data_IF_116383299104
#
_entry.id   IF_116383299104
#
_cell.length_a   1.000
_cell.length_b   1.000
_cell.length_c   1.000
_cell.angle_alpha   90.00
_cell.angle_beta   90.00
_cell.angle_gamma   90.00
#
_symmetry.space_group_name_H-M   'P 1'
#
loop_
_entity.id
_entity.type
_entity.pdbx_description
1 polymer ?
#
# COMPACT_ATOMS: atom_id res chain seq x y z
N UNK A 1 -8.19 -8.47 -37.57
CA UNK A 1 -7.67 -8.11 -36.39
C UNK A 1 -8.08 -7.32 -35.57
N UNK A 2 -8.82 -7.78 -34.11
CA UNK A 2 -9.38 -6.92 -33.46
C UNK A 2 -8.69 -5.89 -32.68
N UNK A 3 -8.75 -4.54 -32.69
CA UNK A 3 -7.59 -3.50 -32.06
C UNK A 3 -8.52 -3.54 -30.52
N UNK A 4 -7.43 -3.92 -29.58
CA UNK A 4 -8.09 -3.90 -28.24
C UNK A 4 -7.41 -2.91 -27.71
N UNK A 5 -7.97 -1.34 -27.57
CA UNK A 5 -7.20 0.02 -26.91
C UNK A 5 -5.88 -0.60 -25.75
N UNK A 6 -4.96 -0.38 -25.69
CA UNK A 6 -4.43 -0.76 -24.63
C UNK A 6 -4.85 -0.74 -23.13
N UNK A 7 -5.47 0.00 -23.21
CA UNK A 7 -5.92 0.36 -21.53
C UNK A 7 -6.82 -0.88 -21.06
N UNK A 8 -7.23 -1.66 -22.11
CA UNK A 8 -7.77 -3.00 -21.98
C UNK A 8 -6.88 -4.17 -22.30
N UNK A 9 -5.97 -3.82 -21.80
CA UNK A 9 -5.08 -5.13 -21.47
C UNK A 9 -4.84 -5.51 -20.78
N UNK A 10 -5.17 -6.82 -20.11
CA UNK A 10 -5.16 -7.54 -18.78
C UNK A 10 -3.78 -7.31 -18.24
N UNK A 11 -2.90 -7.97 -19.20
CA UNK A 11 -1.23 -7.60 -18.51
C UNK A 11 -0.71 -6.67 -18.20
N UNK A 12 -0.98 -5.29 -18.51
CA UNK A 12 -1.16 -4.22 -18.50
C UNK A 12 -1.60 -3.84 -16.96
N UNK A 13 -2.98 -4.03 -16.91
CA UNK A 13 -3.69 -3.92 -15.98
C UNK A 13 -2.59 -4.37 -14.79
N UNK A 14 -2.29 -5.70 -14.60
CA UNK A 14 -1.60 -5.80 -13.42
C UNK A 14 -0.22 -5.90 -13.35
N UNK A 15 0.16 -5.35 -14.07
CA UNK A 15 1.59 -4.82 -14.21
C UNK A 15 1.39 -3.30 -13.67
N UNK A 16 0.51 -2.44 -13.53
CA UNK A 16 -0.32 -1.04 -13.09
C UNK A 16 -0.68 -1.46 -11.56
N UNK A 17 -1.29 -2.91 -11.29
CA UNK A 17 -1.42 -3.16 -9.89
C UNK A 17 -0.11 -3.35 -9.16
N UNK A 18 0.45 -4.43 -9.42
CA UNK A 18 1.96 -4.72 -9.06
C UNK A 18 2.67 -3.24 -8.53
N UNK A 19 2.59 -2.48 -9.75
CA UNK A 19 3.71 -1.11 -9.61
C UNK A 19 2.92 -0.19 -8.86
N UNK A 20 1.48 -1.03 -8.22
CA UNK A 20 1.19 0.41 -7.54
C UNK A 20 1.33 1.75 -6.64
N UNK A 21 2.00 0.68 -5.76
CA UNK A 21 2.30 0.53 -4.40
C UNK A 21 3.76 2.25 -4.76
N UNK A 22 4.99 2.00 -5.55
CA UNK A 22 5.59 3.21 -6.02
C UNK A 22 4.80 4.35 -6.93
N UNK A 23 3.68 3.85 -7.69
CA UNK A 23 2.94 4.96 -8.33
C UNK A 23 1.80 5.69 -6.80
N UNK A 24 1.54 4.98 -6.38
CA UNK A 24 0.94 5.66 -5.65
C UNK A 24 1.52 7.03 -4.23
N UNK A 25 3.00 6.14 -4.17
CA UNK A 25 3.37 7.16 -3.29
C UNK A 25 4.00 8.44 -4.59
N UNK A 26 4.00 8.53 -5.33
CA UNK A 26 4.92 9.50 -6.24
C UNK A 26 3.25 10.40 -6.74
N UNK A 27 2.38 9.80 -6.82
CA UNK A 27 1.54 10.34 -7.20
C UNK A 27 0.57 11.54 -6.13
N UNK A 28 0.91 10.88 -4.72
CA UNK A 28 0.73 11.09 -3.17
C UNK A 28 1.19 12.50 -2.79
N UNK A 29 2.75 11.97 -3.27
CA UNK A 29 3.59 13.47 -3.11
C UNK A 29 3.37 14.58 -3.74
N UNK A 30 3.08 14.45 -5.31
CA UNK A 30 3.48 15.38 -6.03
C UNK A 30 1.61 16.15 -6.02
N UNK A 31 0.42 15.05 -5.31
CA UNK A 31 -0.45 16.06 -5.12
C UNK A 31 -0.66 16.86 -3.73
N UNK A 32 0.50 16.26 -2.74
CA UNK A 32 0.82 17.27 -1.90
C UNK A 32 1.70 18.17 -1.87
N UNK A 33 2.66 18.38 -2.65
CA UNK A 33 3.26 19.33 -2.91
C UNK A 33 2.59 20.12 -4.16
N UNK A 34 2.16 20.08 -5.19
CA UNK A 34 1.72 20.62 -6.01
C UNK A 34 0.28 21.74 -5.73
N UNK A 35 -0.21 20.79 -5.00
CA UNK A 35 -1.70 21.34 -4.83
C UNK A 35 -2.03 21.68 -2.73
N UNK A 36 -0.85 21.67 -2.61
CA UNK A 36 -0.66 21.51 -0.77
C UNK A 36 -1.58 20.56 0.11
N UNK A 37 -1.84 19.49 -0.99
CA UNK A 37 -3.18 18.71 -0.16
C UNK A 37 -1.94 17.79 1.17
N UNK A 38 -2.63 18.39 2.68
CA UNK A 38 -1.63 17.98 3.58
C UNK A 38 -1.95 16.41 3.77
N UNK A 39 -2.88 15.89 3.92
CA UNK A 39 -3.67 14.64 3.58
C UNK A 39 -3.01 13.29 2.75
N UNK A 40 -2.39 13.83 1.40
CA UNK A 40 -1.97 12.89 0.77
C UNK A 40 -0.28 13.33 0.84
N UNK A 41 0.15 14.54 0.74
CA UNK A 41 1.71 14.64 1.70
C UNK A 41 1.66 13.52 2.57
N UNK A 42 0.89 13.48 3.74
CA UNK A 42 0.92 12.49 4.72
C UNK A 42 0.99 10.99 4.40
N UNK A 43 0.02 10.63 3.51
CA UNK A 43 -0.28 9.05 3.12
C UNK A 43 0.75 8.59 2.06
N UNK A 44 1.68 9.78 1.52
CA UNK A 44 2.99 9.32 0.57
C UNK A 44 3.79 8.84 2.02
N UNK A 45 4.22 9.75 2.69
CA UNK A 45 4.98 9.42 4.15
C UNK A 45 4.87 8.01 4.52
N UNK A 46 3.17 7.91 5.52
CA UNK A 46 3.47 6.53 5.65
C UNK A 46 3.14 5.22 4.75
N UNK A 47 3.28 5.64 3.17
CA UNK A 47 3.48 4.28 2.64
C UNK A 47 4.72 4.05 3.09
N UNK A 48 6.14 5.04 2.83
CA UNK A 48 7.34 4.71 2.52
C UNK A 48 7.75 4.40 4.17
N UNK A 49 7.00 4.73 5.28
CA UNK A 49 7.29 3.95 6.56
C UNK A 49 6.73 2.59 6.88
N UNK A 50 5.31 2.27 5.95
CA UNK A 50 5.31 1.13 5.89
C UNK A 50 5.89 0.37 5.08
N UNK A 51 6.61 0.35 4.30
CA UNK A 51 7.80 -0.18 3.11
C UNK A 51 8.49 -1.08 4.38
N UNK A 52 9.07 0.15 5.07
CA UNK A 52 10.21 -0.14 6.11
C UNK A 52 9.86 -1.31 7.46
N UNK A 53 8.30 -0.63 7.91
CA UNK A 53 7.39 -1.52 8.61
C UNK A 53 7.38 -2.74 8.57
N UNK A 54 6.96 -2.59 6.90
CA UNK A 54 7.18 -4.43 6.39
C UNK A 54 8.75 -5.17 6.29
N UNK A 55 9.80 -4.70 6.05
CA UNK A 55 10.76 -5.21 6.03
C UNK A 55 10.74 -5.54 7.53
N UNK A 56 10.92 -4.96 9.00
CA UNK A 56 10.93 -4.92 10.61
C UNK A 56 10.29 -6.31 10.55
N UNK A 57 8.93 -5.87 10.03
CA UNK A 57 7.91 -7.38 10.48
C UNK A 57 8.31 -8.69 10.03
N UNK A 58 8.72 -8.83 8.14
CA UNK A 58 9.06 -9.97 8.01
C UNK A 58 10.38 -10.34 8.69
N UNK A 59 11.78 -9.73 8.61
CA UNK A 59 13.19 -10.11 9.40
C UNK A 59 13.29 -10.02 11.25
N UNK A 60 12.54 -9.24 11.55
CA UNK A 60 12.28 -9.30 12.73
C UNK A 60 11.68 -10.31 13.84
N UNK A 61 10.24 -10.56 13.10
CA UNK A 61 9.48 -10.94 13.46
C UNK A 61 8.87 -12.76 12.89
N UNK A 62 8.84 -12.12 11.73
CA UNK A 62 8.31 -13.33 10.72
C UNK A 62 9.00 -14.48 10.57
N UNK A 63 10.53 -14.36 10.28
CA UNK A 63 11.40 -14.97 10.00
C UNK A 63 11.86 -15.90 11.26
N UNK A 64 12.09 -15.54 12.32
CA UNK A 64 12.38 -16.23 13.49
C UNK A 64 11.16 -17.09 13.68
N UNK A 65 9.84 -16.67 14.14
CA UNK A 65 8.73 -17.26 14.07
C UNK A 65 8.57 -18.10 13.56
N UNK A 66 8.76 -18.19 12.29
CA UNK A 66 8.57 -19.61 10.68
C UNK A 66 9.60 -20.51 11.01
N UNK A 67 10.92 -19.85 11.28
CA UNK A 67 12.00 -20.91 11.68
C UNK A 67 11.85 -21.97 12.64
N UNK A 68 11.64 -21.15 13.96
CA UNK A 68 11.27 -22.19 15.01
C UNK A 68 9.63 -23.25 14.80
N UNK A 69 9.27 -23.21 13.76
CA UNK A 69 7.88 -23.88 13.40
C UNK A 69 8.23 -24.42 11.66
N UNK A 70 8.89 -24.97 11.35
CA UNK A 70 9.22 -25.79 9.93
C UNK A 70 8.72 -25.04 9.14
N UNK A 71 8.99 -23.44 8.65
CA UNK A 71 8.42 -22.58 7.60
C UNK A 71 6.85 -22.90 8.12
N UNK A 72 5.88 -23.71 8.42
CA UNK A 72 4.20 -23.77 8.69
C UNK A 72 3.64 -23.54 10.11
N UNK A 73 2.66 -22.48 9.95
CA UNK A 73 2.04 -22.13 11.61
C UNK A 73 0.85 -22.88 11.11
N UNK A 74 0.11 -23.63 11.66
CA UNK A 74 -1.75 -23.19 11.88
C UNK A 74 -2.18 -22.00 11.47
N UNK A 75 -3.00 -21.75 10.47
CA UNK A 75 -3.95 -20.73 10.54
C UNK A 75 -2.67 -19.66 9.70
N UNK A 76 -1.59 -19.38 10.05
CA UNK A 76 -0.45 -18.61 9.66
C UNK A 76 -0.63 -18.78 8.02
N UNK A 77 -0.41 -20.24 8.10
CA UNK A 77 0.30 -20.91 6.39
C UNK A 77 1.49 -21.05 6.59
N UNK A 78 2.12 -20.35 5.33
CA UNK A 78 3.76 -21.09 5.17
C UNK A 78 4.13 -19.77 5.21
N UNK A 79 5.71 -19.56 5.80
CA UNK A 79 6.59 -17.99 5.78
C UNK A 79 7.15 -17.95 4.84
N UNK A 80 7.67 -18.93 4.14
CA UNK A 80 8.57 -18.91 2.50
C UNK A 80 7.50 -18.54 1.10
N UNK A 81 8.18 -17.91 0.14
CA UNK A 81 7.22 -18.11 -1.09
C UNK A 81 6.78 -19.36 -1.44
N UNK A 82 6.38 -19.18 -2.13
CA UNK A 82 5.49 -20.69 -2.93
C UNK A 82 6.78 -21.34 -3.84
N UNK A 83 6.77 -22.46 -3.82
CA UNK A 83 7.97 -23.28 -4.76
C UNK A 83 7.22 -22.45 -6.48
N UNK A 84 8.71 -21.98 -6.53
CA UNK A 84 8.70 -21.31 -8.51
C UNK A 84 7.90 -19.96 -8.13
N UNK A 85 8.49 -19.00 -7.06
CA UNK A 85 8.18 -17.65 -7.14
C UNK A 85 8.98 -17.31 -7.82
N UNK A 86 8.56 -16.75 -8.83
CA UNK A 86 9.58 -15.26 -9.79
C UNK A 86 9.25 -13.95 -9.76
N UNK A 87 10.27 -13.01 -10.17
CA UNK A 87 9.79 -11.87 -10.31
C UNK A 87 9.07 -11.13 -9.29
N UNK A 88 9.34 -11.32 -8.45
CA UNK A 88 7.99 -10.95 -6.80
C UNK A 88 8.52 -9.39 -6.79
N UNK A 89 8.94 -8.49 -7.77
CA UNK A 89 9.30 -6.78 -7.41
C UNK A 89 8.17 -5.70 -7.50
N UNK A 90 8.48 -4.93 -8.20
CA UNK A 90 7.64 -4.13 -8.89
C UNK A 90 7.22 -3.96 -10.45
N UNK A 91 8.20 -4.17 -11.06
CA UNK A 91 8.37 -4.19 -12.03
C UNK A 91 8.87 -5.66 -12.87
N UNK A 92 8.89 -6.46 -13.88
CA UNK A 92 9.55 -7.62 -14.49
C UNK A 92 10.68 -7.19 -15.06
N UNK A 93 11.45 -7.54 -14.36
CA UNK A 93 13.08 -7.01 -14.46
C UNK A 93 13.75 -8.03 -14.72
N UNK A 94 13.58 -9.49 -14.24
CA UNK A 94 13.96 -10.95 -14.78
C UNK A 94 13.15 -12.13 -14.62
N UNK A 95 12.54 -12.61 -15.45
CA UNK A 95 11.00 -13.25 -15.04
C UNK A 95 11.46 -14.58 -14.75
N UNK A 96 12.81 -14.58 -14.63
CA UNK A 96 13.21 -16.29 -14.25
C UNK A 96 14.50 -16.68 -12.76
N UNK A 97 14.13 -15.25 -12.08
CA UNK A 97 15.37 -14.81 -10.61
C UNK A 97 14.54 -15.61 -9.76
N UNK A 98 14.48 -17.28 -9.07
CA UNK A 98 13.77 -17.10 -8.27
C UNK A 98 13.91 -15.81 -6.77
N UNK A 99 12.90 -15.80 -6.34
CA UNK A 99 12.85 -14.52 -4.90
C UNK A 99 12.94 -15.52 -3.51
N UNK A 100 14.09 -14.29 -3.12
CA UNK A 100 14.91 -14.62 -2.72
C UNK A 100 14.45 -13.92 -0.84
N UNK A 101 13.48 -13.58 -1.02
CA UNK A 101 12.99 -12.78 0.40
C UNK A 101 11.36 -13.76 0.76
N UNK A 102 11.55 -13.77 2.15
CA UNK A 102 10.56 -14.11 2.80
C UNK A 102 9.31 -13.61 1.97
N UNK A 103 8.39 -14.70 2.58
CA UNK A 103 6.40 -14.53 2.05
C UNK A 103 6.01 -13.82 3.39
N UNK A 104 5.90 -14.05 4.28
CA UNK A 104 5.05 -13.56 5.43
C UNK A 104 5.64 -11.72 6.02
N UNK A 105 4.93 -11.41 6.07
CA UNK A 105 3.80 -10.98 5.34
C UNK A 105 4.14 -10.03 3.90
N UNK A 106 2.31 -10.31 3.02
CA UNK A 106 3.33 -9.47 1.76
C UNK A 106 2.93 -8.24 1.74
N UNK A 107 3.66 -7.36 1.36
CA UNK A 107 4.13 -5.80 1.64
C UNK A 107 3.10 -5.28 0.56
N UNK A 108 3.00 -6.07 -0.76
CA UNK A 108 1.75 -5.24 -1.29
C UNK A 108 0.66 -5.25 -1.30
N UNK A 109 0.18 -6.37 -0.26
CA UNK A 109 -1.55 -6.50 0.25
C UNK A 109 -1.31 -5.62 1.65
N UNK A 110 0.00 -5.49 2.22
CA UNK A 110 -0.37 -4.62 3.35
C UNK A 110 -0.45 -2.89 2.73
N UNK A 111 0.20 -2.36 2.14
CA UNK A 111 0.46 -1.20 1.35
C UNK A 111 -0.69 -1.28 0.84
N UNK A 112 -1.67 -1.84 -0.09
CA UNK A 112 -2.88 -1.87 -0.54
C UNK A 112 -4.31 -1.78 0.72
N UNK A 113 -4.14 -2.46 1.90
CA UNK A 113 -4.74 -2.14 3.21
C UNK A 113 -4.46 -1.04 3.90
N UNK A 114 -3.33 -0.53 3.99
CA UNK A 114 -2.79 1.00 4.58
C UNK A 114 -3.67 2.15 3.17
N UNK A 115 -3.74 2.10 2.34
CA UNK A 115 -4.10 3.10 1.36
C UNK A 115 -5.51 3.39 1.54
N UNK A 116 -6.46 2.06 1.46
CA UNK A 116 -7.44 1.30 1.32
C UNK A 116 -7.94 2.56 2.86
N UNK A 117 -7.36 1.55 4.16
CA UNK A 117 -8.02 1.96 4.97
C UNK A 117 -7.89 3.09 5.56
N UNK A 118 -6.45 4.11 5.23
CA UNK A 118 -6.67 5.86 5.33
C UNK A 118 -7.43 6.16 4.81
N UNK A 119 -7.80 6.30 3.29
CA UNK A 119 -8.75 6.89 2.31
C UNK A 119 -10.20 6.77 2.58
N UNK A 120 -10.53 5.22 3.54
CA UNK A 120 -11.74 5.16 3.61
C UNK A 120 -12.23 6.01 5.21
N UNK A 121 -11.17 6.25 5.82
CA UNK A 121 -10.95 7.01 7.22
C UNK A 121 -10.85 8.29 6.90
N UNK A 122 -10.29 9.17 5.76
CA UNK A 122 -10.28 10.09 5.45
C UNK A 122 -11.73 10.39 4.67
N UNK A 123 -12.10 9.56 3.89
CA UNK A 123 -13.69 9.94 3.50
C UNK A 123 -14.87 9.88 4.37
N UNK A 124 -14.50 9.07 5.67
CA UNK A 124 -15.31 8.76 6.18
C UNK A 124 -15.62 10.33 7.23
N UNK A 125 -14.37 10.91 7.75
CA UNK A 125 -14.43 11.54 8.63
C UNK A 125 -14.72 13.15 7.58
N UNK A 126 -14.33 13.41 6.38
CA UNK A 126 -14.54 14.59 5.73
C UNK A 126 -16.39 14.50 4.73
N UNK A 127 -16.95 13.49 5.08
CA UNK A 127 -18.19 13.30 4.38
C UNK A 127 -19.32 12.74 5.14
N UNK A 128 -18.77 12.31 6.29
CA UNK A 128 -19.99 11.77 7.03
C UNK A 128 -20.20 12.80 8.33
N UNK A 129 -21.42 12.82 8.62
CA UNK A 129 -21.90 13.34 9.79
C UNK A 129 -21.14 13.36 11.26
N UNK A 130 -21.11 11.65 11.24
CA UNK A 130 -20.93 11.18 12.93
C UNK A 130 -19.43 10.26 12.51
N UNK A 131 -18.79 10.36 11.31
CA UNK A 131 -17.92 9.43 11.16
C UNK A 131 -18.33 8.00 10.88
N UNK A 132 -19.67 7.41 10.48
CA UNK A 132 -20.36 6.03 9.94
C UNK A 132 -20.78 6.16 8.64
N UNK A 133 -19.94 5.02 8.41
CA UNK A 133 -20.41 4.71 7.08
C UNK A 133 -22.07 4.86 6.16
N UNK A 134 -22.89 4.43 7.52
CA UNK A 134 -24.73 4.46 7.32
C UNK A 134 -25.39 6.08 6.78
N UNK A 135 -24.50 7.33 7.20
CA UNK A 135 -24.55 8.82 7.08
C UNK A 135 -23.46 9.61 5.88
N UNK A 136 -22.75 8.44 5.16
CA UNK A 136 -22.21 8.52 3.85
C UNK A 136 -23.32 9.09 2.59
N UNK A 137 -23.33 9.40 1.94
CA UNK A 137 -24.08 10.48 0.42
C UNK A 137 -23.60 8.68 -0.83
N UNK A 138 -24.78 8.25 -1.64
CA UNK A 138 -24.64 7.31 -2.32
C UNK A 138 -23.31 7.26 -3.21
N UNK A 139 -23.07 8.05 -3.50
CA UNK A 139 -21.65 8.33 -4.41
C UNK A 139 -20.78 7.99 -3.66
N UNK A 140 -20.31 8.40 -2.16
CA UNK A 140 -19.50 8.26 -1.86
C UNK A 140 -19.46 7.09 -0.57
N UNK A 141 -20.33 6.43 -0.96
CA UNK A 141 -20.46 4.84 -0.07
C UNK A 141 -19.66 3.99 -1.38
N UNK A 142 -20.16 4.50 -2.69
CA UNK A 142 -19.43 3.97 -3.86
C UNK A 142 -18.19 3.96 -3.78
N UNK A 143 -17.63 5.30 -3.91
CA UNK A 143 -15.55 5.31 -3.31
C UNK A 143 -15.40 4.43 -2.25
N UNK A 144 -16.01 4.03 -1.32
CA UNK A 144 -15.41 3.10 -0.31
C UNK A 144 -15.64 1.64 -0.71
N UNK A 145 -16.42 1.44 -1.48
CA UNK A 145 -16.47 -0.09 -2.18
C UNK A 145 -15.59 0.02 -3.54
N UNK A 146 -15.53 0.97 -4.00
CA UNK A 146 -14.22 0.47 -5.23
C UNK A 146 -12.99 0.71 -4.04
N UNK A 147 -12.69 1.80 -2.91
CA UNK A 147 -11.51 2.12 -2.26
C UNK A 147 -10.91 0.47 -1.60
N UNK A 148 -12.21 -0.53 -1.04
CA UNK A 148 -12.42 -1.99 -0.69
C UNK A 148 -12.08 -2.76 -1.58
N UNK A 149 -11.89 -2.77 -2.94
CA UNK A 149 -12.34 -3.51 -3.88
C UNK A 149 -10.54 -3.88 -4.58
N UNK A 150 -10.12 -2.66 -3.96
CA UNK A 150 -8.61 -2.76 -4.20
C UNK A 150 -7.52 -3.81 -3.74
N UNK A 151 -7.78 -4.04 -2.55
CA UNK A 151 -7.31 -5.13 -1.61
C UNK A 151 -7.24 -6.37 -2.13
N UNK A 152 -8.20 -6.93 -2.25
CA UNK A 152 -8.83 -8.29 -3.24
C UNK A 152 -8.26 -8.27 -4.52
N UNK A 153 -8.57 -7.39 -5.59
CA UNK A 153 -7.77 -7.18 -6.20
C UNK A 153 -5.85 -7.04 -6.52
N UNK A 154 -5.58 -6.71 -5.97
CA UNK A 154 -3.76 -6.36 -5.07
C UNK A 154 -3.66 -7.98 -4.53
N UNK A 155 -4.77 -8.79 -3.18
CA UNK A 155 -4.11 -10.33 -3.40
C UNK A 155 -4.54 -11.20 -4.43
N UNK A 156 -5.42 -11.01 -5.45
CA UNK A 156 -5.66 -11.75 -6.62
C UNK A 156 -4.12 -11.79 -7.78
N UNK A 157 -3.90 -10.54 -7.65
CA UNK A 157 -2.86 -10.46 -8.59
C UNK A 157 -1.85 -11.35 -7.78
N UNK A 158 -1.45 -11.38 -6.39
CA UNK A 158 0.27 -11.74 -5.74
C UNK A 158 -0.42 -13.29 -5.29
N UNK A 159 -1.17 -14.01 -5.56
CA UNK A 159 -1.88 -15.24 -5.36
C UNK A 159 -1.43 -15.67 -6.94
N UNK A 160 -2.47 -15.36 -7.43
CA UNK A 160 -3.17 -16.05 -9.09
C UNK A 160 -2.37 -15.72 -10.32
N UNK A 161 -2.03 -14.84 -10.45
CA UNK A 161 -1.46 -14.05 -11.55
C UNK A 161 -0.05 -14.50 -11.14
N UNK A 162 0.88 -13.64 -10.20
CA UNK A 162 2.07 -13.65 -9.80
C UNK A 162 2.91 -14.82 -9.47
N UNK A 163 1.95 -15.74 -8.98
CA UNK A 163 2.35 -16.52 -7.84
C UNK A 163 3.50 -16.79 -6.39
N UNK A 164 3.61 -15.31 -6.05
CA UNK A 164 4.16 -14.86 -5.57
C UNK A 164 4.29 -14.97 -3.85
N UNK A 165 2.60 -15.10 -3.43
CA UNK A 165 2.67 -15.35 -2.02
C UNK A 165 1.22 -16.59 -1.76
N UNK A 166 1.11 -16.71 -0.72
CA UNK A 166 0.19 -17.58 -0.40
C UNK A 166 -1.21 -16.44 -0.44
N UNK A 167 -2.35 -17.76 0.27
CA UNK A 167 -3.65 -16.85 -0.06
C UNK A 167 -3.48 -15.80 1.58
N UNK A 168 -3.00 -17.02 2.77
CA UNK A 168 -3.13 -16.05 4.19
C UNK A 168 -1.16 -15.24 4.14
N UNK A 169 -0.37 -15.43 3.71
CA UNK A 169 0.28 -14.16 3.65
C UNK A 169 -0.18 -12.68 3.26
N UNK A 170 -1.00 -12.83 1.97
CA UNK A 170 -1.30 -11.89 1.31
C UNK A 170 -2.67 -10.93 2.43
N UNK A 171 -3.86 -12.25 2.81
CA UNK A 171 -4.62 -11.62 4.13
C UNK A 171 -4.02 -10.98 5.31
N UNK A 172 -2.92 -11.69 5.76
CA UNK A 172 -2.58 -11.25 6.97
C UNK A 172 -1.53 -9.48 6.46
N UNK A 173 -0.96 -9.31 5.32
CA UNK A 173 -0.26 -8.67 4.99
C UNK A 173 -1.39 -7.52 4.51
N UNK A 174 -2.49 -7.84 4.15
CA UNK A 174 -3.33 -7.03 3.96
C UNK A 174 -4.16 -6.43 5.44
N UNK A 175 -4.57 -6.99 6.30
CA UNK A 175 -5.34 -6.71 8.09
C UNK A 175 -4.36 -5.71 8.59
N UNK A 176 -2.85 -6.12 8.60
CA UNK A 176 -1.63 -5.55 9.17
C UNK A 176 -1.76 -3.75 8.55
N UNK A 177 -1.85 -4.22 7.02
CA UNK A 177 -2.10 -2.52 6.40
C UNK A 177 -3.22 -2.04 6.83
N UNK A 178 -4.61 -2.50 6.77
CA UNK A 178 -5.61 -1.66 6.69
C UNK A 178 -5.71 -0.91 8.36
N UNK A 179 -5.08 -2.09 9.47
CA UNK A 179 -5.10 -1.49 10.97
C UNK A 179 -4.09 -0.05 10.94
N UNK A 180 -3.02 -0.23 10.45
CA UNK A 180 -2.37 0.92 10.67
C UNK A 180 -2.85 1.97 9.61
N UNK A 181 -3.24 1.91 8.32
CA UNK A 181 -3.71 2.76 7.32
C UNK A 181 -4.97 3.68 8.27
N UNK A 182 -5.55 2.94 8.67
CA UNK A 182 -6.58 3.44 9.62
C UNK A 182 -6.28 4.31 11.02
N UNK A 183 -5.11 4.01 11.77
CA UNK A 183 -4.79 4.54 12.94
C UNK A 183 -3.73 5.73 12.85
N UNK A 184 -3.22 5.63 11.31
CA UNK A 184 -2.20 6.90 10.73
C UNK A 184 -2.76 7.99 10.19
N UNK A 185 -4.17 7.33 10.10
CA UNK A 185 -5.53 8.79 10.21
C UNK A 185 -5.51 9.38 10.88
N UNK A 186 -5.77 8.80 12.16
CA UNK A 186 -5.63 9.57 13.79
C UNK A 186 -4.86 10.24 14.20
N UNK A 187 -3.16 9.76 13.64
CA UNK A 187 -1.97 10.47 13.71
C UNK A 187 -1.84 11.67 13.09
N UNK A 188 -2.65 11.65 11.60
CA UNK A 188 -2.55 12.74 10.66
C UNK A 188 -3.66 13.44 11.10
N UNK A 189 -4.46 13.57 11.74
CA UNK A 189 -5.41 14.27 12.83
C UNK A 189 -4.62 15.23 13.55
N UNK A 190 -3.86 14.34 14.43
CA UNK A 190 -3.30 15.09 15.19
C UNK A 190 -2.23 15.86 15.18
N UNK A 191 -1.27 15.21 14.40
CA UNK A 191 -0.72 16.18 13.51
C UNK A 191 -0.93 17.55 13.13
N UNK A 192 -2.02 17.43 12.32
CA UNK A 192 -2.69 18.55 11.10
C UNK A 192 -2.98 19.19 12.43
N UNK A 193 -3.48 18.98 13.67
CA UNK A 193 -4.21 19.91 14.61
C UNK A 193 -3.24 20.96 14.96
N UNK A 194 -2.57 20.01 15.99
CA UNK A 194 -1.06 20.40 16.67
C UNK A 194 0.13 20.95 16.34
N UNK A 195 0.55 20.74 14.96
CA UNK A 195 1.77 20.78 14.16
C UNK A 195 1.61 21.01 12.86
N UNK A 196 -0.04 21.92 12.40
CA UNK A 196 -0.18 22.11 10.86
C UNK A 196 1.23 22.83 10.07
N UNK A 197 2.04 23.57 10.69
CA UNK A 197 3.33 23.81 9.56
C UNK A 197 4.40 22.67 9.33
N UNK A 198 4.32 21.99 9.98
CA UNK A 198 4.81 20.65 9.56
C UNK A 198 4.13 20.34 8.24
N UNK A 199 2.73 20.06 8.14
CA UNK A 199 2.75 19.91 6.56
C UNK A 199 2.16 20.79 5.54
N UNK A 200 2.19 21.97 6.34
CA UNK A 200 2.02 23.11 5.62
C UNK A 200 3.42 23.35 4.02
N UNK A 201 2.22 23.59 3.28
CA UNK A 201 3.89 23.42 2.08
C UNK A 201 3.20 25.10 1.03
N UNK A 202 2.62 26.18 1.86
CA UNK A 202 2.68 27.23 1.27
C UNK A 202 4.41 28.11 0.79
N UNK A 203 4.93 27.54 1.48
CA UNK A 203 6.75 28.09 1.46
C UNK A 203 7.53 27.51 -0.05
N UNK A 204 7.49 28.06 -0.83
CA UNK A 204 8.24 27.40 -2.14
C UNK A 204 9.61 26.26 -1.88
N UNK A 205 9.98 27.42 -1.16
CA UNK A 205 11.67 26.64 -0.62
C UNK A 205 11.49 24.85 0.40
N UNK A 206 10.61 25.28 0.48
CA UNK A 206 9.95 23.79 1.34
C UNK A 206 9.60 23.28 0.63
N UNK A 207 8.57 23.33 -0.80
CA UNK A 207 8.40 22.10 -2.05
C UNK A 207 9.67 21.67 -2.08
N UNK A 208 10.48 22.65 -2.47
CA UNK A 208 11.63 22.83 -3.19
C UNK A 208 12.89 21.55 -2.36
N UNK A 209 12.83 22.36 -1.36
CA UNK A 209 13.92 20.94 -0.49
C UNK A 209 13.18 19.89 -0.10
N UNK A 210 12.02 19.43 0.09
CA UNK A 210 11.33 17.74 -0.12
C UNK A 210 11.55 17.46 -1.39
N UNK A 211 11.14 17.81 -2.40
CA UNK A 211 11.62 17.45 -4.21
C UNK A 211 12.72 16.71 -3.82
N UNK A 212 13.76 17.64 -3.81
CA UNK A 212 15.36 17.29 -3.57
C UNK A 212 15.51 16.41 -3.00
N UNK A 213 15.08 15.98 -1.80
CA UNK A 213 15.20 15.20 -0.36
C UNK A 213 14.50 14.03 -1.38
N UNK A 214 13.55 13.93 -1.99
CA UNK A 214 13.01 12.70 -2.27
C UNK A 214 13.78 12.23 -3.64
N UNK A 215 14.44 12.60 -4.33
CA UNK A 215 15.30 12.55 -5.86
C UNK A 215 16.40 12.13 -4.62
N UNK A 216 16.94 12.40 -4.28
CA UNK A 216 18.38 11.99 -3.24
C UNK A 216 18.04 10.57 -2.36
N UNK A 217 16.80 10.77 -1.69
CA UNK A 217 16.51 8.93 -1.54
C UNK A 217 16.10 7.98 -2.13
N UNK A 218 15.69 8.00 -3.43
CA UNK A 218 15.37 7.27 -4.17
C UNK A 218 16.85 6.61 -5.03
N UNK A 219 17.89 7.13 -4.53
CA UNK A 219 19.31 6.18 -5.16
C UNK A 219 19.89 5.62 -4.16
#
# INVERSE_FOLDING_TARGET
>A
MKIIPHYFNRDLFFQFIKASELIMVYINLFIGIIYGSRSQLFLSIIIICNSYLNHILKHMIAVPIFANNNNSIPILGQGSRPVNAHDCGYFTSCPNKPAKSFGFPSGHSQFAGLQTGFLIKDLLYNKSSDGKFKSLKSKDKISVVLLALFVPIMMYSRVYIEKCHTIEQTIFGALIGLFFGYKSHDVYLYINKNYNNILNMDCPIKKTIISIIFLFVSQ
#
